data_IF_105793908306
#
_entry.id   IF_105793908306
#
_cell.length_a   1.000
_cell.length_b   1.000
_cell.length_c   1.000
_cell.angle_alpha   90.00
_cell.angle_beta   90.00
_cell.angle_gamma   90.00
#
_symmetry.space_group_name_H-M   'P 1'
#
loop_
_entity.id
_entity.type
_entity.pdbx_description
1 polymer ?
#
# COMPACT_ATOMS: atom_id res chain seq x y z
N UNK A 1 21.32 -21.14 -11.30
CA UNK A 1 20.27 -21.13 -11.94
C UNK A 1 18.84 -20.18 -11.80
N UNK A 2 18.20 -19.73 -11.76
CA UNK A 2 17.95 -18.19 -12.10
C UNK A 2 16.64 -18.27 -10.68
N UNK A 3 16.43 -17.56 -10.37
CA UNK A 3 15.48 -17.41 -9.45
C UNK A 3 13.98 -17.22 -10.14
N UNK A 4 13.07 -18.19 -10.09
CA UNK A 4 11.64 -17.96 -10.69
C UNK A 4 10.75 -17.75 -9.65
N UNK A 5 10.01 -17.02 -9.90
CA UNK A 5 8.89 -16.89 -8.65
C UNK A 5 7.33 -16.35 -9.36
N UNK A 6 6.60 -15.72 -8.32
CA UNK A 6 5.24 -15.32 -8.73
C UNK A 6 5.07 -14.03 -8.31
N UNK A 7 4.42 -13.18 -9.06
CA UNK A 7 4.02 -11.60 -8.70
C UNK A 7 2.37 -11.42 -8.51
N UNK A 8 2.06 -10.81 -7.84
CA UNK A 8 0.96 -10.57 -7.86
C UNK A 8 0.13 -9.29 -7.33
N UNK A 9 -0.65 -8.32 -7.86
CA UNK A 9 -1.32 -6.97 -7.19
C UNK A 9 -2.30 -7.41 -6.82
N UNK A 10 -2.48 -6.61 -5.41
CA UNK A 10 -3.57 -6.92 -3.99
C UNK A 10 -3.88 -5.16 -4.04
N UNK A 11 -3.58 -3.91 -5.25
CA UNK A 11 -4.28 -2.96 -4.63
C UNK A 11 -5.12 -2.08 -5.62
N UNK A 12 -6.24 -1.90 -4.88
CA UNK A 12 -7.32 -0.64 -5.49
C UNK A 12 -6.95 -0.26 -6.80
N UNK A 13 -5.68 0.68 -6.46
CA UNK A 13 -5.29 1.59 -8.19
C UNK A 13 -4.48 1.06 -8.86
N UNK A 14 -4.33 -0.51 -8.99
CA UNK A 14 -3.64 -0.77 -10.13
C UNK A 14 -5.06 -1.67 -10.90
N UNK A 15 -4.93 -0.50 -12.63
CA UNK A 15 -6.00 -0.52 -13.37
C UNK A 15 -5.62 -0.85 -14.64
N UNK A 16 -6.11 -1.58 -15.27
CA UNK A 16 -5.84 -1.36 -16.89
C UNK A 16 -6.70 0.23 -17.46
N UNK A 17 -6.50 0.45 -19.16
CA UNK A 17 -7.02 1.43 -19.25
C UNK A 17 -8.36 1.76 -19.28
N UNK A 18 -9.07 0.87 -19.30
CA UNK A 18 -10.42 0.80 -19.07
C UNK A 18 -11.35 0.65 -17.44
N UNK A 19 -10.36 1.03 -16.64
CA UNK A 19 -10.26 0.98 -15.16
C UNK A 19 -11.04 -0.10 -14.31
N UNK A 20 -10.38 -1.17 -14.89
CA UNK A 20 -10.96 -2.70 -14.48
C UNK A 20 -9.24 -3.00 -13.49
N UNK A 21 -10.14 -3.21 -12.24
CA UNK A 21 -8.77 -4.23 -11.39
C UNK A 21 -7.53 -4.93 -11.77
N UNK A 22 -6.28 -4.84 -11.89
CA UNK A 22 -5.69 -6.02 -12.33
C UNK A 22 -5.76 -7.28 -11.70
N UNK A 23 -5.35 -8.28 -12.72
CA UNK A 23 -5.85 -9.47 -12.06
C UNK A 23 -4.79 -10.20 -10.83
N UNK A 24 -5.40 -10.70 -10.24
CA UNK A 24 -5.04 -11.05 -8.73
C UNK A 24 -5.51 -10.07 -7.55
N UNK A 25 -6.20 -8.89 -7.99
CA UNK A 25 -6.51 -7.72 -6.91
C UNK A 25 -7.58 -8.25 -6.12
N UNK A 26 -8.23 -9.33 -6.23
CA UNK A 26 -9.18 -9.94 -5.63
C UNK A 26 -9.03 -11.11 -5.43
N UNK A 27 -8.46 -12.18 -5.49
CA UNK A 27 -7.86 -13.07 -5.97
C UNK A 27 -8.24 -13.55 -4.11
N UNK A 28 -8.95 -15.09 -4.20
CA UNK A 28 -9.06 -15.11 -2.42
C UNK A 28 -8.00 -16.25 -1.90
N UNK A 29 -7.77 -16.03 -0.28
CA UNK A 29 -7.09 -16.43 0.01
C UNK A 29 -6.51 -18.09 -0.52
N UNK A 30 -7.60 -18.96 -0.62
CA UNK A 30 -6.86 -19.98 -1.50
C UNK A 30 -6.48 -20.48 -2.76
N UNK A 31 -7.09 -19.10 -3.58
CA UNK A 31 -6.11 -19.27 -5.06
C UNK A 31 -4.73 -18.43 -4.52
N UNK A 32 -4.30 -17.74 -4.14
CA UNK A 32 -3.24 -17.34 -3.61
C UNK A 32 -2.17 -18.09 -3.30
N UNK A 33 -2.79 -19.26 -2.27
CA UNK A 33 -2.01 -20.38 -1.48
C UNK A 33 -1.65 -21.10 -2.54
N UNK A 34 -2.66 -21.88 -3.19
CA UNK A 34 -2.56 -22.28 -4.20
C UNK A 34 -1.50 -22.24 -5.57
N UNK A 35 -1.24 -21.21 -5.74
CA UNK A 35 -0.44 -20.43 -6.66
C UNK A 35 1.33 -20.47 -6.00
N UNK A 36 1.02 -20.11 -4.83
CA UNK A 36 2.33 -20.51 -3.98
C UNK A 36 2.70 -21.88 -3.96
N UNK A 37 1.78 -22.86 -3.40
CA UNK A 37 2.05 -24.44 -3.58
C UNK A 37 2.62 -24.68 -4.15
N UNK A 38 1.97 -23.96 -5.83
CA UNK A 38 2.80 -24.23 -7.18
C UNK A 38 4.14 -24.55 -7.25
N UNK A 39 4.23 -22.70 -6.62
CA UNK A 39 6.08 -22.68 -6.49
C UNK A 39 6.70 -23.09 -5.84
N UNK A 40 6.26 -23.98 -4.51
CA UNK A 40 7.07 -24.90 -3.53
C UNK A 40 7.62 -25.98 -4.35
N UNK A 41 6.54 -26.49 -5.55
CA UNK A 41 6.89 -27.87 -5.82
C UNK A 41 7.35 -27.55 -7.14
N UNK A 42 7.13 -26.29 -7.56
CA UNK A 42 8.20 -25.99 -8.81
C UNK A 42 9.51 -26.06 -8.56
N UNK A 43 10.35 -26.09 -7.13
CA UNK A 43 11.24 -25.84 -6.57
C UNK A 43 11.99 -25.02 -5.67
N UNK A 44 10.45 -23.71 -5.35
CA UNK A 44 10.84 -22.61 -4.32
C UNK A 44 11.06 -21.57 -5.28
N UNK A 45 10.86 -20.46 -4.45
CA UNK A 45 10.93 -19.05 -5.30
C UNK A 45 10.88 -17.74 -4.41
N UNK A 46 10.75 -16.43 -4.80
CA UNK A 46 9.98 -15.95 -4.54
C UNK A 46 8.72 -15.58 -4.86
N UNK A 47 7.77 -15.32 -4.01
CA UNK A 47 6.07 -14.55 -3.86
C UNK A 47 6.02 -13.58 -3.90
N UNK A 48 6.16 -12.38 -4.70
CA UNK A 48 6.28 -11.17 -4.60
C UNK A 48 4.56 -10.73 -4.63
N UNK A 49 4.25 -9.42 -3.56
CA UNK A 49 2.86 -8.84 -3.73
C UNK A 49 3.13 -7.56 -3.69
N UNK A 50 2.25 -7.06 -4.40
CA UNK A 50 2.18 -5.33 -4.48
C UNK A 50 0.61 -5.40 -3.29
N UNK A 51 0.08 -4.95 -2.29
CA UNK A 51 -0.86 -5.13 -1.39
C UNK A 51 -1.02 -3.64 -0.92
N UNK A 52 -2.31 -3.25 -0.73
CA UNK A 52 -2.74 -2.05 0.10
C UNK A 52 -3.34 -2.23 1.11
N UNK A 53 -3.11 -3.52 1.53
CA UNK A 53 -3.81 -3.89 2.58
C UNK A 53 -5.38 -4.25 2.79
N UNK A 54 -6.55 -3.76 1.50
CA UNK A 54 -7.12 -2.92 2.16
C UNK A 54 -8.37 -3.39 0.52
N UNK A 55 -7.91 -4.39 -0.60
CA UNK A 55 -8.77 -4.68 -1.35
C UNK A 55 -9.96 -5.80 -1.27
N UNK A 56 -10.28 -5.62 -0.26
CA UNK A 56 -11.15 -7.04 -0.20
C UNK A 56 -12.39 -6.98 -1.15
N UNK A 57 -12.70 -6.13 -1.72
CA UNK A 57 -13.51 -5.72 -3.11
C UNK A 57 -13.06 -4.49 -3.91
N UNK A 58 -13.82 -4.65 -5.05
CA UNK A 58 -14.24 -3.27 -5.69
C UNK A 58 -14.41 -2.22 -5.27
N UNK A 59 -14.50 -1.66 -4.50
CA UNK A 59 -14.32 -0.72 -3.31
C UNK A 59 -13.87 0.28 -3.38
N UNK A 60 -13.74 1.97 -3.73
CA UNK A 60 -13.32 3.22 -3.31
C UNK A 60 -13.37 3.04 -1.81
N UNK A 61 -11.86 3.26 -1.39
CA UNK A 61 -11.47 3.49 -0.32
C UNK A 61 -12.70 3.78 0.42
N UNK A 62 -13.28 5.10 0.36
CA UNK A 62 -14.24 5.84 1.20
C UNK A 62 -15.73 5.51 1.27
N UNK A 63 -15.51 4.45 0.90
CA UNK A 63 -17.09 3.33 0.75
C UNK A 63 -16.78 1.97 1.55
N UNK A 64 -15.40 1.74 1.57
CA UNK A 64 -15.04 0.60 2.74
C UNK A 64 -15.83 0.97 4.04
N UNK A 65 -16.66 -0.58 4.42
CA UNK A 65 -16.32 -0.52 5.85
C UNK A 65 -14.94 -0.58 6.19
N UNK A 66 -14.99 -0.15 7.90
CA UNK A 66 -13.47 -0.06 8.30
C UNK A 66 -13.40 -0.78 9.06
N UNK A 67 -14.47 -1.90 9.50
CA UNK A 67 -14.45 -3.01 10.71
C UNK A 67 -14.19 -4.46 9.11
N UNK A 68 -14.57 -4.27 8.07
CA UNK A 68 -14.37 -5.64 7.25
C UNK A 68 -12.77 -5.02 7.04
N UNK A 69 -12.34 -3.89 6.22
CA UNK A 69 -11.09 -3.53 5.78
C UNK A 69 -10.11 -3.93 7.15
N UNK A 70 -10.37 -3.98 8.54
CA UNK A 70 -9.49 -4.41 9.42
C UNK A 70 -9.28 -5.94 9.45
N UNK A 71 -10.72 -6.46 8.99
CA UNK A 71 -10.43 -8.01 9.72
C UNK A 71 -10.12 -8.34 8.11
N UNK A 72 -9.89 -7.76 6.94
CA UNK A 72 -9.15 -8.47 5.70
C UNK A 72 -7.88 -8.33 5.93
N UNK A 73 -7.54 -6.57 6.42
CA UNK A 73 -5.62 -6.96 6.53
C UNK A 73 -5.04 -7.71 7.58
N UNK A 74 -5.69 -8.33 8.61
CA UNK A 74 -5.47 -9.55 9.48
C UNK A 74 -5.40 -10.50 8.56
N UNK A 75 -6.10 -11.22 7.99
CA UNK A 75 -6.60 -12.48 7.01
C UNK A 75 -5.24 -12.48 5.78
N UNK A 76 -4.91 -11.16 5.43
CA UNK A 76 -4.27 -11.07 4.52
C UNK A 76 -2.93 -11.11 5.61
N UNK A 77 -2.56 -10.48 5.71
CA UNK A 77 -1.00 -11.24 6.84
C UNK A 77 -0.87 -12.12 7.08
N UNK A 78 -2.34 -13.14 7.69
CA UNK A 78 -2.05 -14.50 8.56
C UNK A 78 -2.37 -15.34 7.28
N UNK A 79 -2.34 -14.99 5.56
CA UNK A 79 -2.44 -15.83 4.81
C UNK A 79 -1.11 -15.64 3.85
N UNK A 80 -0.04 -14.58 4.22
CA UNK A 80 1.63 -14.69 4.24
C UNK A 80 2.26 -15.91 4.50
N UNK A 81 1.91 -15.77 6.22
CA UNK A 81 2.45 -16.42 7.15
C UNK A 81 2.06 -17.94 6.62
N UNK A 82 1.10 -18.53 6.26
CA UNK A 82 1.02 -19.44 6.07
C UNK A 82 1.40 -19.76 4.50
N UNK A 83 1.27 -19.18 3.69
CA UNK A 83 1.68 -19.41 2.48
C UNK A 83 3.24 -19.88 2.85
N UNK A 84 4.12 -19.19 3.36
CA UNK A 84 5.49 -19.88 4.09
C UNK A 84 5.94 -20.88 5.17
N UNK A 85 4.35 -20.82 6.01
CA UNK A 85 4.72 -22.15 5.99
C UNK A 85 4.32 -23.53 5.55
N UNK A 86 3.04 -23.32 4.97
CA UNK A 86 2.42 -24.47 4.07
C UNK A 86 3.79 -24.88 2.81
N UNK A 87 4.55 -24.22 2.62
CA UNK A 87 5.62 -24.47 1.39
C UNK A 87 7.05 -24.95 1.95
N UNK A 88 7.00 -25.26 3.52
CA UNK A 88 7.75 -25.43 4.24
C UNK A 88 9.03 -24.85 3.84
N UNK A 89 8.89 -23.73 3.64
CA UNK A 89 9.80 -22.52 3.60
C UNK A 89 10.57 -22.56 2.11
N UNK A 90 10.11 -23.09 1.69
CA UNK A 90 10.32 -22.90 -0.09
C UNK A 90 9.76 -21.58 -0.88
N UNK A 91 9.21 -21.24 -0.28
CA UNK A 91 8.28 -19.93 -0.59
C UNK A 91 8.75 -18.81 0.10
N UNK A 92 9.49 -17.54 -0.14
CA UNK A 92 9.65 -16.46 0.07
C UNK A 92 8.92 -15.74 -0.21
N UNK A 93 8.68 -14.70 0.79
CA UNK A 93 7.41 -13.51 0.83
C UNK A 93 7.91 -12.21 0.40
N UNK A 94 7.84 -11.24 -0.50
CA UNK A 94 8.12 -10.01 -0.67
C UNK A 94 6.83 -8.94 -0.94
N UNK A 95 6.73 -8.61 -0.32
CA UNK A 95 5.92 -7.68 0.37
C UNK A 95 6.25 -5.79 -0.16
N UNK A 96 5.78 -5.69 -1.71
CA UNK A 96 5.64 -4.69 -1.66
C UNK A 96 3.91 -3.85 -1.29
N UNK A 97 4.48 -1.99 -1.12
CA UNK A 97 2.88 -1.47 -0.54
C UNK A 97 2.93 -0.40 -0.06
N UNK A 98 2.56 0.36 -0.20
CA UNK A 98 2.34 1.92 -0.25
C UNK A 98 1.65 1.58 1.29
N UNK A 99 2.38 1.95 2.32
CA UNK A 99 1.58 2.02 3.63
C UNK A 99 0.18 2.89 3.74
N UNK A 100 -0.37 3.03 2.09
CA UNK A 100 -1.96 3.69 2.31
C UNK A 100 -2.76 3.19 2.34
N UNK A 101 -3.16 2.65 3.98
CA UNK A 101 -4.41 1.92 4.24
C UNK A 101 -4.42 1.94 5.27
N UNK A 102 -4.70 3.27 6.24
CA UNK A 102 -4.48 3.28 8.07
C UNK A 102 -2.85 3.41 8.39
N UNK A 103 -1.66 3.39 7.55
CA UNK A 103 -0.74 3.59 7.92
C UNK A 103 -0.17 4.32 7.52
N UNK A 104 -0.42 5.80 7.45
CA UNK A 104 0.06 6.60 7.24
C UNK A 104 0.16 7.58 8.33
N UNK A 105 -0.02 7.23 9.58
CA UNK A 105 0.30 8.23 10.59
C UNK A 105 1.83 7.64 11.39
N UNK A 106 2.60 8.23 11.82
CA UNK A 106 3.86 7.86 12.47
C UNK A 106 3.90 6.95 13.53
N UNK A 107 2.32 6.83 14.32
CA UNK A 107 1.79 5.75 15.40
C UNK A 107 1.81 4.42 14.86
N UNK A 108 1.10 4.04 13.63
CA UNK A 108 1.11 3.36 12.60
C UNK A 108 1.91 2.74 12.13
N UNK A 109 2.78 3.83 11.60
CA UNK A 109 4.13 3.38 10.94
C UNK A 109 5.10 2.40 11.61
N UNK A 110 5.31 3.50 12.84
CA UNK A 110 6.39 2.85 13.37
C UNK A 110 5.72 1.92 15.15
N UNK A 111 4.26 2.32 15.55
CA UNK A 111 4.02 1.52 16.78
C UNK A 111 4.26 0.29 16.86
N UNK A 112 3.54 -0.46 17.86
CA UNK A 112 3.35 -1.51 18.13
C UNK A 112 1.69 -1.92 17.36
N UNK A 113 1.79 -3.08 16.80
CA UNK A 113 0.84 -3.45 15.53
C UNK A 113 1.07 -3.02 14.60
N UNK A 114 2.24 -2.27 13.99
CA UNK A 114 2.73 -1.99 12.83
C UNK A 114 2.67 -2.86 11.64
N UNK A 115 2.86 -2.42 10.74
CA UNK A 115 3.53 -3.71 9.64
C UNK A 115 5.09 -4.26 9.77
N UNK A 116 5.88 -3.45 10.59
CA UNK A 116 6.82 -4.11 10.46
C UNK A 116 7.31 -5.28 11.90
N UNK A 117 6.32 -4.69 12.53
CA UNK A 117 5.73 -6.01 13.88
C UNK A 117 5.31 -7.00 13.25
N UNK A 118 4.41 -7.25 12.69
CA UNK A 118 3.77 -8.62 11.45
C UNK A 118 4.49 -8.67 10.80
N UNK A 119 5.87 -8.35 10.28
CA UNK A 119 7.07 -8.83 9.12
C UNK A 119 8.09 -9.53 10.18
N UNK A 120 8.13 -9.01 11.52
CA UNK A 120 9.20 -9.68 12.25
C UNK A 120 7.65 -10.81 13.03
N UNK A 121 6.72 -10.76 13.11
CA UNK A 121 6.92 -12.03 13.78
C UNK A 121 6.43 -13.14 12.86
N UNK A 122 6.24 -12.81 11.54
CA UNK A 122 6.00 -13.88 10.64
C UNK A 122 7.64 -14.19 10.15
N UNK A 123 8.59 -13.47 10.23
CA UNK A 123 10.44 -13.96 10.10
C UNK A 123 11.10 -14.59 11.24
N UNK A 124 10.06 -14.41 12.60
CA UNK A 124 10.62 -15.06 14.13
C UNK A 124 10.62 -16.53 13.73
N UNK A 125 9.52 -16.93 12.65
CA UNK A 125 9.76 -18.70 12.48
C UNK A 125 10.32 -19.19 11.70
N UNK A 126 11.21 -18.56 10.29
CA UNK A 126 11.60 -18.56 9.46
C UNK A 126 12.85 -17.29 9.16
N UNK A 127 13.43 -16.75 9.80
CA UNK A 127 14.35 -15.53 9.60
C UNK A 127 14.56 -15.69 7.94
N UNK A 128 14.25 -14.53 7.26
CA UNK A 128 14.67 -14.54 5.81
C UNK A 128 13.59 -14.80 5.13
N UNK A 129 12.23 -15.36 5.55
CA UNK A 129 11.24 -15.57 4.82
C UNK A 129 10.22 -14.69 4.48
N UNK A 130 10.36 -13.36 5.17
CA UNK A 130 9.66 -12.35 4.56
C UNK A 130 10.56 -11.46 4.40
N UNK A 131 9.93 -10.24 3.59
CA UNK A 131 10.69 -8.96 3.20
C UNK A 131 9.38 -8.07 2.75
N UNK A 132 9.97 -6.48 3.65
CA UNK A 132 8.98 -5.15 3.16
C UNK A 132 9.96 -4.55 2.23
N UNK A 133 9.24 -4.52 0.91
CA UNK A 133 10.24 -3.56 0.38
C UNK A 133 9.30 -1.92 0.01
N UNK A 134 10.29 -1.36 0.86
CA UNK A 134 9.96 -0.08 0.74
C UNK A 134 10.15 1.14 -0.73
N UNK A 135 9.31 1.23 -0.77
CA UNK A 135 9.32 2.15 -1.70
C UNK A 135 9.89 3.89 -1.25
N UNK A 136 11.12 3.90 -1.81
CA UNK A 136 11.99 4.79 -1.41
C UNK A 136 11.58 6.11 -2.45
N UNK A 137 11.19 5.52 -3.38
CA UNK A 137 10.47 6.72 -4.69
C UNK A 137 8.95 6.31 -4.96
N UNK A 138 7.96 6.90 -4.30
CA UNK A 138 6.58 6.44 -5.45
C UNK A 138 6.49 6.54 -6.84
N UNK A 139 6.58 5.10 -7.70
CA UNK A 139 7.20 5.27 -9.28
C UNK A 139 5.51 6.09 -9.50
N UNK A 140 5.76 7.08 -10.89
CA UNK A 140 4.61 7.47 -11.37
C UNK A 140 3.70 8.58 -10.71
N UNK A 141 4.22 9.47 -9.64
CA UNK A 141 3.31 10.74 -8.96
C UNK A 141 4.63 11.92 -9.79
N UNK A 142 3.76 11.70 -11.24
CA UNK A 142 4.12 13.54 -11.20
C UNK A 142 3.81 14.04 -10.12
N UNK A 143 4.50 15.02 -9.38
CA UNK A 143 4.30 15.61 -8.19
C UNK A 143 3.96 17.30 -9.21
N UNK A 144 2.96 17.61 -9.37
CA UNK A 144 2.50 18.73 -9.53
C UNK A 144 1.05 19.25 -8.51
N UNK A 145 0.45 20.31 -8.73
CA UNK A 145 -0.47 20.93 -8.17
C UNK A 145 -1.47 20.41 -8.15
N UNK A 146 -1.75 19.69 -9.12
CA UNK A 146 -3.25 18.84 -9.45
C UNK A 146 -3.00 17.37 -9.07
N UNK A 147 -1.91 16.57 -8.78
CA UNK A 147 -1.50 15.54 -8.89
C UNK A 147 -2.30 15.06 -7.58
N UNK A 148 -2.96 14.07 -7.45
CA UNK A 148 -3.75 13.39 -6.40
C UNK A 148 -3.12 13.20 -5.04
N UNK A 149 -1.41 12.39 -5.17
CA UNK A 149 -0.11 13.11 -4.10
C UNK A 149 0.52 13.91 -5.08
N UNK A 150 0.82 15.19 -3.54
CA UNK A 150 1.59 16.24 -3.71
C UNK A 150 2.15 16.49 -1.94
N UNK A 151 3.32 17.13 -1.92
CA UNK A 151 3.90 17.40 -0.90
C UNK A 151 3.30 18.02 0.13
N UNK A 152 1.84 18.86 0.09
CA UNK A 152 0.77 20.01 0.33
C UNK A 152 -0.56 18.78 0.39
N UNK A 153 -0.37 17.44 0.65
CA UNK A 153 -1.94 17.23 0.46
C UNK A 153 -2.06 17.04 1.92
N UNK A 154 -1.32 16.65 2.44
CA UNK A 154 -1.70 17.05 4.19
C UNK A 154 -2.09 17.75 4.94
N UNK A 155 -2.05 19.55 4.47
CA UNK A 155 -2.07 20.61 4.62
C UNK A 155 -3.74 20.71 4.93
N UNK A 156 -3.87 21.30 6.39
CA UNK A 156 -5.60 21.95 5.87
C UNK A 156 -5.82 22.84 5.04
N UNK A 157 -4.84 23.64 5.15
CA UNK A 157 -5.04 25.00 4.10
C UNK A 157 -4.88 24.64 3.09
N UNK A 158 -3.79 24.11 2.36
CA UNK A 158 -3.84 23.50 0.82
C UNK A 158 -5.08 22.71 0.44
N UNK A 159 -5.37 21.92 1.52
CA UNK A 159 -7.11 21.00 1.24
C UNK A 159 -7.89 22.01 0.73
N UNK A 160 -7.80 23.61 1.75
CA UNK A 160 -9.20 23.99 1.23
C UNK A 160 -8.93 24.93 0.26
N UNK A 161 -7.73 25.60 -0.12
CA UNK A 161 -7.32 25.98 -1.53
C UNK A 161 -7.73 25.37 -2.41
N UNK A 162 -7.20 24.37 -2.41
CA UNK A 162 -7.24 23.40 -3.41
C UNK A 162 -8.65 22.72 -3.99
N UNK A 163 -9.37 23.11 -3.01
CA UNK A 163 -10.50 22.48 -3.65
C UNK A 163 -11.86 23.39 -3.71
N UNK A 164 -11.28 25.24 -3.14
CA UNK A 164 -11.96 26.21 -3.63
C UNK A 164 -11.43 26.86 -5.02
N UNK A 165 -10.77 26.47 -6.03
CA UNK A 165 -10.24 27.38 -6.49
C UNK A 165 -10.87 26.33 -7.72
N UNK A 166 -10.91 27.29 -9.16
CA UNK A 166 -11.91 26.61 -10.54
C UNK A 166 -10.56 26.10 -11.10
N UNK A 167 -9.36 26.33 -11.39
CA UNK A 167 -8.72 25.65 -12.43
C UNK A 167 -7.05 25.90 -12.12
N UNK A 168 -5.80 25.82 -12.65
CA UNK A 168 -4.45 25.04 -12.11
C UNK A 168 -4.05 26.80 -12.19
N UNK A 169 -4.25 28.15 -12.50
CA UNK A 169 -3.76 28.89 -12.60
C UNK A 169 -4.07 29.73 -11.48
N UNK A 170 -5.76 29.85 -11.12
CA UNK A 170 -5.92 30.30 -9.85
C UNK A 170 -5.89 29.45 -8.64
N UNK A 171 -5.62 28.78 -8.67
CA UNK A 171 -4.30 27.89 -7.68
C UNK A 171 -3.28 28.24 -7.17
N UNK A 172 -2.42 28.53 -8.51
CA UNK A 172 -1.05 29.18 -8.28
C UNK A 172 -1.00 30.42 -7.79
N UNK A 173 -1.90 31.19 -8.55
CA UNK A 173 -2.62 32.96 -7.98
C UNK A 173 -2.68 32.72 -6.09
N UNK A 174 -3.10 31.40 -5.61
CA UNK A 174 -3.52 31.42 -4.03
C UNK A 174 -2.76 31.08 -3.83
N UNK A 175 -1.82 29.95 -3.83
CA UNK A 175 0.00 29.77 -3.64
C UNK A 175 0.67 30.70 -3.29
N UNK A 176 0.36 31.86 -4.63
CA UNK A 176 1.75 32.88 -4.37
C UNK A 176 1.53 34.05 -3.21
N UNK A 177 -0.38 33.92 -2.60
CA UNK A 177 -0.18 34.90 -1.58
C UNK A 177 0.73 34.63 -0.38
N UNK A 178 1.60 35.56 0.17
CA UNK A 178 2.26 35.04 1.16
C UNK A 178 1.55 34.71 2.48
N UNK A 179 0.10 34.72 3.15
CA UNK A 179 -0.20 34.40 3.92
C UNK A 179 -0.92 33.04 3.81
N UNK A 180 -1.28 32.69 2.74
CA UNK A 180 -1.34 31.41 2.25
C UNK A 180 -0.64 30.42 2.47
N UNK A 181 0.95 30.82 2.10
CA UNK A 181 2.19 30.28 2.39
C UNK A 181 2.55 29.91 3.60
N UNK A 182 2.36 30.92 3.93
CA UNK A 182 2.37 30.78 5.96
C UNK A 182 1.85 30.07 6.99
N UNK A 183 0.65 30.34 6.37
CA UNK A 183 -0.57 29.37 6.98
C UNK A 183 0.09 27.87 6.38
N UNK A 184 0.25 27.42 5.05
CA UNK A 184 0.59 26.19 4.82
C UNK A 184 1.80 25.52 5.97
N UNK A 185 2.53 26.41 5.78
CA UNK A 185 3.87 26.03 6.80
C UNK A 185 3.50 26.20 7.87
N UNK A 186 2.49 26.40 8.86
CA UNK A 186 2.16 26.50 9.49
C UNK A 186 1.70 24.82 9.98
N UNK A 187 0.56 24.53 9.06
CA UNK A 187 -0.15 23.44 9.07
C UNK A 187 0.81 22.39 9.27
N UNK A 188 2.17 22.28 9.03
CA UNK A 188 3.33 21.59 8.67
C UNK A 188 3.63 20.81 9.54
N UNK A 189 4.13 21.91 10.53
CA UNK A 189 4.39 21.97 12.30
C UNK A 189 3.72 21.83 13.60
N UNK A 190 2.09 21.55 12.99
CA UNK A 190 1.24 21.12 14.15
C UNK A 190 1.28 19.47 13.51
N UNK A 191 1.82 19.01 12.70
CA UNK A 191 1.94 17.37 12.42
C UNK A 191 3.00 16.74 13.24
#
# INVERSE_FOLDING_TARGET
MGAMGFSTSRAIYHRDADGVLTPGSTARSAEVKAIGQAVAEAGGGIFQVTTDLSTYDDLPYQKMDEAVRARYEDEEWDMYGELIRDSGGKVKVSIGGLTIGGSMTPARLWGRDGPLERVEKIDSHRPGSVRMQQFVRPQWFLMNWVSRVNPFMFSQTFRKVSRGVKDVPALLEELGRPETRAAIIADARKL
#
